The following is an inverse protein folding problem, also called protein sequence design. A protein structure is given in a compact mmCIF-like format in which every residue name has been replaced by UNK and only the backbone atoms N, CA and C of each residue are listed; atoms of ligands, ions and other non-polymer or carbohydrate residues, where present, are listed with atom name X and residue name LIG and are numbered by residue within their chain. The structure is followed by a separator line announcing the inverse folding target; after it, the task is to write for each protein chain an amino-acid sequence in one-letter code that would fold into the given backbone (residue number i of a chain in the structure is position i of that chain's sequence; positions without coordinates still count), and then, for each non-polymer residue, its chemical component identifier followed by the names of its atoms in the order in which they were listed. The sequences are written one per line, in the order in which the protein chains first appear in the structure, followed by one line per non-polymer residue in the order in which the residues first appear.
data_IF_076773405659
#
_entry.id   IF_076773405659
#
_cell.length_a   1.000
_cell.length_b   1.000
_cell.length_c   1.000
_cell.angle_alpha   90.00
_cell.angle_beta   90.00
_cell.angle_gamma   90.00
#
_symmetry.space_group_name_H-M   'P 1'
#
loop_
_entity.id
_entity.type
_entity.pdbx_description
1 polymer ?
#
# COMPACT_ATOMS: atom_id res chain seq x y z
N UNK A 1 7.29 4.29 12.42
CA UNK A 1 7.56 3.95 13.55
C UNK A 1 7.28 4.26 14.95
N UNK A 2 6.24 3.98 15.49
CA UNK A 2 5.81 4.62 17.14
C UNK A 2 5.79 3.54 17.87
N UNK A 3 5.66 2.39 17.70
CA UNK A 3 5.14 1.57 18.95
C UNK A 3 6.57 0.08 18.84
N UNK A 4 7.22 -0.59 17.92
CA UNK A 4 7.70 -1.82 17.89
C UNK A 4 8.99 -0.75 19.00
N UNK A 5 9.26 0.10 19.29
CA UNK A 5 10.72 0.71 19.25
C UNK A 5 10.45 0.49 20.73
N UNK A 6 9.40 0.42 21.50
CA UNK A 6 8.79 0.47 23.49
C UNK A 6 9.14 -1.12 23.90
N UNK A 7 9.18 -1.83 23.01
CA UNK A 7 8.50 -3.36 23.48
C UNK A 7 9.35 -5.15 23.23
N UNK A 8 10.64 -4.53 21.86
CA UNK A 8 11.21 -5.94 21.72
C UNK A 8 11.79 -4.84 20.59
N UNK A 9 13.60 -5.57 20.83
CA UNK A 9 15.05 -5.22 19.64
C UNK A 9 13.99 -5.62 18.02
N UNK A 10 14.30 -4.41 17.67
CA UNK A 10 13.85 -4.31 15.90
C UNK A 10 14.44 -3.48 15.32
N UNK A 11 14.87 -4.01 13.66
CA UNK A 11 14.94 -3.86 12.74
C UNK A 11 14.28 -3.08 11.38
N UNK A 12 14.69 -2.36 10.46
CA UNK A 12 13.56 -2.12 9.28
C UNK A 12 15.19 -2.23 8.10
N UNK A 13 13.96 -3.32 7.67
CA UNK A 13 14.53 -3.41 6.07
C UNK A 13 13.20 -2.60 5.18
N UNK A 14 13.87 -1.99 4.19
CA UNK A 14 12.72 -1.23 3.06
C UNK A 14 12.23 -2.16 1.82
N UNK A 15 13.55 -3.39 1.87
CA UNK A 15 13.21 -3.86 0.28
C UNK A 15 14.15 -5.62 0.54
N UNK A 16 13.91 -5.86 -0.64
CA UNK A 16 14.67 -7.49 -0.65
C UNK A 16 16.18 -7.38 -0.42
N UNK A 17 16.73 -6.19 -1.04
CA UNK A 17 18.34 -5.94 -1.39
C UNK A 17 18.87 -5.87 0.28
N UNK A 18 18.34 -5.18 1.24
CA UNK A 18 18.26 -4.63 2.81
C UNK A 18 17.97 -6.17 3.70
N UNK A 19 17.16 -6.85 2.70
CA UNK A 19 16.83 -8.25 3.88
C UNK A 19 18.30 -9.17 3.86
N UNK A 20 18.85 -8.96 2.37
CA UNK A 20 19.91 -10.14 1.98
C UNK A 20 21.04 -9.60 2.67
N UNK A 21 21.44 -8.15 2.92
CA UNK A 21 22.22 -7.60 3.77
C UNK A 21 22.29 -7.93 5.09
N UNK A 22 21.17 -7.47 5.70
CA UNK A 22 20.36 -8.31 7.28
C UNK A 22 20.67 -9.49 7.26
N UNK A 23 20.50 -10.51 6.23
CA UNK A 23 20.89 -11.73 6.81
C UNK A 23 22.28 -12.13 6.42
N UNK A 24 23.31 -11.65 6.21
CA UNK A 24 24.82 -11.73 6.46
C UNK A 24 25.36 -11.40 7.77
N UNK A 25 24.28 -11.03 8.85
CA UNK A 25 24.42 -10.65 10.03
C UNK A 25 23.83 -11.36 10.99
N UNK A 26 23.49 -12.12 10.75
CA UNK A 26 22.26 -13.41 11.27
C UNK A 26 23.03 -14.95 10.92
N UNK A 27 24.05 -14.55 9.76
CA UNK A 27 24.37 -16.26 9.45
C UNK A 27 25.90 -15.93 9.83
N UNK A 28 26.24 -14.89 10.18
CA UNK A 28 27.93 -14.39 10.91
C UNK A 28 28.72 -14.07 9.54
N UNK A 29 28.30 -13.79 8.29
CA UNK A 29 29.28 -13.89 7.25
C UNK A 29 29.44 -12.18 7.79
N UNK A 30 28.79 -11.51 8.04
CA UNK A 30 29.49 -10.13 8.43
C UNK A 30 29.48 -9.67 9.99
N UNK A 31 30.64 -8.95 10.47
CA UNK A 31 31.11 -8.44 11.31
C UNK A 31 30.43 -7.36 12.08
N UNK A 32 29.41 -7.78 13.43
CA UNK A 32 28.74 -7.06 14.20
C UNK A 32 28.90 -5.63 14.41
N UNK A 33 30.13 -4.98 14.08
CA UNK A 33 30.66 -3.55 14.09
C UNK A 33 29.69 -3.12 12.95
N UNK A 34 29.83 -3.76 11.98
CA UNK A 34 29.95 -2.50 10.91
C UNK A 34 28.11 -2.67 10.17
N UNK A 35 27.24 -3.28 11.46
CA UNK A 35 26.04 -3.67 10.97
C UNK A 35 25.33 -1.81 11.72
N UNK A 36 26.01 -1.78 12.40
CA UNK A 36 25.55 0.20 12.81
C UNK A 36 25.52 1.12 11.99
N UNK A 37 26.45 0.86 10.92
CA UNK A 37 27.23 1.94 10.02
C UNK A 37 26.01 1.37 9.05
N UNK A 38 25.58 0.21 8.69
CA UNK A 38 25.13 0.04 7.43
C UNK A 38 23.39 0.41 7.91
N UNK A 39 22.85 0.18 8.97
CA UNK A 39 21.51 0.16 9.21
C UNK A 39 21.55 1.29 10.34
N UNK A 40 22.23 2.25 10.05
CA UNK A 40 22.16 3.68 10.63
C UNK A 40 20.40 3.96 10.87
N UNK A 41 20.29 4.53 12.30
CA UNK A 41 18.46 5.25 12.03
C UNK A 41 17.66 3.93 12.45
N UNK A 42 17.84 2.75 11.81
CA UNK A 42 16.84 1.55 11.23
C UNK A 42 16.56 0.72 12.32
N UNK A 43 17.46 1.11 13.61
CA UNK A 43 17.18 -0.16 14.32
C UNK A 43 16.55 0.59 16.43
N UNK A 44 16.15 -0.26 16.99
CA UNK A 44 15.71 -0.14 18.59
C UNK A 44 17.45 0.25 18.85
N UNK A 45 16.96 1.14 19.92
CA UNK A 45 18.38 1.81 20.90
C UNK A 45 18.79 1.04 21.31
N UNK A 46 18.60 -0.16 21.89
CA UNK A 46 19.29 -0.94 22.59
C UNK A 46 19.49 -2.74 21.73
N UNK A 47 19.66 -2.51 20.67
CA UNK A 47 19.70 -3.91 19.29
C UNK A 47 21.15 -4.23 19.31
N UNK A 48 20.96 -5.45 20.00
CA UNK A 48 22.27 -6.21 19.97
C UNK A 48 22.43 -7.30 18.82
N UNK A 49 23.18 -7.31 17.78
CA UNK A 49 23.03 -7.96 16.72
C UNK A 49 24.05 -9.12 16.64
N UNK A 50 24.35 -9.49 18.00
CA UNK A 50 25.18 -10.89 18.29
C UNK A 50 23.97 -11.50 18.84
N UNK A 51 22.98 -10.95 20.00
CA UNK A 51 21.84 -12.21 20.38
C UNK A 51 20.28 -11.59 19.80
N UNK A 52 19.95 -10.48 19.13
CA UNK A 52 18.97 -10.54 18.68
C UNK A 52 18.55 -11.22 17.64
N UNK A 53 18.98 -11.47 16.68
CA UNK A 53 18.88 -12.18 15.86
C UNK A 53 18.64 -13.78 16.13
N UNK A 54 18.47 -14.27 17.41
CA UNK A 54 18.63 -15.32 17.74
C UNK A 54 17.24 -16.46 17.30
N UNK A 55 16.17 -14.98 17.72
CA UNK A 55 14.68 -15.42 17.33
C UNK A 55 14.38 -14.31 15.95
N UNK A 56 13.80 -14.63 15.29
CA UNK A 56 13.07 -13.80 14.05
C UNK A 56 11.62 -14.03 14.29
N UNK A 57 11.05 -12.86 13.78
CA UNK A 57 9.57 -12.55 13.21
C UNK A 57 9.60 -11.47 12.25
N UNK A 58 9.02 -11.36 11.40
CA UNK A 58 9.10 -10.42 10.09
C UNK A 58 7.22 -10.09 10.36
N UNK A 59 7.48 -9.01 10.89
CA UNK A 59 6.25 -7.51 10.97
C UNK A 59 5.99 -6.70 9.57
N UNK A 60 5.29 -6.40 9.58
CA UNK A 60 4.82 -5.82 7.85
C UNK A 60 4.40 -4.06 8.73
N UNK A 61 4.68 -3.06 8.31
CA UNK A 61 3.79 -1.73 7.95
C UNK A 61 2.85 -1.90 7.47
N UNK A 62 1.71 -1.06 8.22
CA UNK A 62 0.13 -1.66 7.66
C UNK A 62 -0.30 -1.09 6.45
N UNK A 63 0.89 -0.33 5.32
CA UNK A 63 1.30 0.06 4.22
C UNK A 63 1.59 -0.20 3.08
N UNK A 64 2.57 -1.14 3.24
CA UNK A 64 2.99 -2.09 2.34
C UNK A 64 2.70 -3.23 1.56
N UNK A 65 2.90 -3.49 0.63
CA UNK A 65 2.37 -4.83 -0.06
C UNK A 65 2.65 -6.03 0.52
N UNK A 66 1.43 -6.52 0.98
CA UNK A 66 1.13 -7.95 1.63
C UNK A 66 2.52 -9.01 0.83
N UNK A 67 2.26 -8.96 -0.95
CA UNK A 67 2.97 -9.92 -1.24
C UNK A 67 5.14 -9.57 -1.06
N UNK A 68 5.13 -8.48 -1.01
CA UNK A 68 6.72 -8.00 -0.70
C UNK A 68 6.99 -8.72 0.88
N UNK A 69 6.11 -8.24 2.01
CA UNK A 69 6.68 -8.54 2.89
C UNK A 69 6.54 -9.94 3.09
N UNK A 70 5.41 -11.23 2.29
CA UNK A 70 5.92 -12.45 1.91
C UNK A 70 7.01 -12.96 1.31
N UNK A 71 7.45 -12.46 0.60
CA UNK A 71 8.83 -12.84 0.31
C UNK A 71 9.94 -12.69 0.81
N UNK A 72 9.87 -11.42 1.50
CA UNK A 72 10.84 -11.18 2.40
C UNK A 72 10.60 -11.94 4.28
N UNK A 73 9.41 -12.23 4.52
CA UNK A 73 9.38 -13.22 5.01
C UNK A 73 9.79 -14.86 5.08
N UNK A 74 9.62 -15.73 3.96
CA UNK A 74 10.08 -16.57 3.30
C UNK A 74 11.70 -16.44 3.18
N UNK A 75 11.75 -15.37 2.88
CA UNK A 75 13.37 -15.21 2.75
C UNK A 75 13.94 -15.70 4.17
N UNK A 76 13.41 -14.89 5.35
CA UNK A 76 14.21 -14.93 6.71
C UNK A 76 14.37 -16.45 7.61
N UNK A 77 12.55 -16.76 6.71
CA UNK A 77 12.74 -18.16 7.38
C UNK A 77 13.68 -19.20 6.54
N UNK A 78 13.62 -18.92 5.30
CA UNK A 78 14.97 -19.70 4.59
C UNK A 78 16.39 -19.39 5.36
N UNK A 79 16.74 -18.43 5.77
CA UNK A 79 17.84 -18.10 6.38
C UNK A 79 18.07 -18.99 7.71
N UNK A 80 16.97 -18.79 7.97
CA UNK A 80 16.65 -19.46 9.66
C UNK A 80 17.17 -20.80 9.70
N UNK A 81 16.00 -21.47 8.79
CA UNK A 81 16.06 -22.56 8.12
C UNK A 81 17.56 -23.67 8.22
N UNK A 82 18.43 -22.42 7.26
CA UNK A 82 20.05 -23.07 7.09
C UNK A 82 20.90 -23.08 8.17
N UNK A 83 20.48 -22.02 9.10
CA UNK A 83 21.29 -21.21 10.55
C UNK A 83 20.86 -22.55 11.24
N UNK A 84 19.75 -22.50 11.85
CA UNK A 84 19.69 -24.20 13.06
C UNK A 84 18.63 -24.96 12.75
N UNK A 85 18.36 -25.13 11.31
CA UNK A 85 17.70 -26.37 10.77
C UNK A 85 16.49 -26.75 10.81
N UNK A 86 15.57 -27.58 10.34
CA UNK A 86 14.24 -27.77 10.22
C UNK A 86 13.67 -28.03 11.39
N UNK A 87 14.19 -28.89 12.22
CA UNK A 87 13.73 -29.18 13.83
C UNK A 87 13.80 -28.18 14.93
N UNK A 88 14.43 -26.83 14.35
CA UNK A 88 14.16 -25.89 15.63
C UNK A 88 13.53 -24.70 14.84
N UNK A 89 13.58 -24.71 13.74
CA UNK A 89 12.57 -23.60 12.95
C UNK A 89 11.93 -22.73 13.76
N UNK A 90 10.71 -23.88 14.16
CA UNK A 90 9.49 -22.82 14.79
C UNK A 90 10.22 -22.33 16.48
N UNK A 91 11.54 -22.25 16.74
CA UNK A 91 11.93 -21.54 18.01
C UNK A 91 12.43 -20.24 17.85
N UNK A 92 13.16 -20.38 17.00
CA UNK A 92 14.01 -19.32 16.01
C UNK A 92 13.37 -18.64 14.76
N UNK A 93 12.00 -18.76 14.31
CA UNK A 93 11.56 -17.80 13.53
C UNK A 93 9.68 -18.17 13.93
N UNK A 94 9.52 -17.22 13.50
CA UNK A 94 7.75 -16.54 14.10
C UNK A 94 6.91 -16.06 12.72
N UNK A 95 6.40 -16.92 11.90
CA UNK A 95 5.34 -16.19 10.91
C UNK A 95 4.48 -15.59 11.16
N UNK A 96 4.65 -14.24 11.63
CA UNK A 96 3.44 -13.27 12.07
C UNK A 96 2.49 -12.55 10.89
N UNK A 97 2.14 -13.73 9.69
CA UNK A 97 1.37 -13.60 9.33
C UNK A 97 -0.25 -12.63 9.39
N UNK A 98 -0.43 -13.77 10.57
CA UNK A 98 -1.32 -12.88 11.24
C UNK A 98 -2.04 -11.70 11.80
N UNK A 99 -0.55 -11.18 11.82
CA UNK A 99 -0.54 -9.81 11.87
C UNK A 99 -0.78 -8.90 10.62
N UNK A 100 -0.40 -9.31 9.82
CA UNK A 100 -0.98 -8.37 7.80
C UNK A 100 -2.22 -7.80 8.04
N UNK A 101 -3.24 -7.04 8.39
CA UNK A 101 -4.48 -6.47 8.13
C UNK A 101 -5.21 -6.80 6.74
N UNK A 102 -6.06 -7.72 7.26
CA UNK A 102 -6.83 -8.05 5.55
C UNK A 102 -7.41 -7.39 5.13
N UNK A 103 -7.83 -5.83 5.46
CA UNK A 103 -8.05 -5.15 5.18
C UNK A 103 -7.64 -4.33 3.78
N UNK A 104 -5.70 -4.10 4.15
CA UNK A 104 -4.62 -4.04 3.11
C UNK A 104 -4.94 -5.30 2.08
N UNK A 105 -4.97 -6.25 1.94
CA UNK A 105 -5.24 -7.58 1.26
C UNK A 105 -6.68 -6.96 0.00
N UNK A 106 -7.33 -7.25 0.81
CA UNK A 106 -8.34 -6.90 0.10
C UNK A 106 -8.47 -5.77 -0.72
N UNK A 107 -8.21 -4.96 -0.42
CA UNK A 107 -8.36 -3.99 -0.74
C UNK A 107 -7.10 -3.40 -1.95
N UNK A 108 -5.94 -4.54 -1.80
CA UNK A 108 -4.89 -4.43 -2.75
C UNK A 108 -5.67 -5.40 -4.10
N UNK A 109 -5.85 -6.89 -3.72
CA UNK A 109 -6.83 -7.33 -4.67
C UNK A 109 -7.32 -6.81 -5.22
N UNK A 110 -8.34 -5.85 -4.87
CA UNK A 110 -9.48 -4.88 -5.58
C UNK A 110 -8.65 -4.19 -6.52
N UNK A 111 -7.74 -3.40 -5.88
CA UNK A 111 -6.89 -2.60 -6.93
C UNK A 111 -6.10 -3.23 -8.00
N UNK A 112 -5.30 -4.65 -8.02
CA UNK A 112 -5.37 -5.10 -8.77
C UNK A 112 -6.00 -5.77 -9.61
N UNK A 113 -7.08 -6.16 -9.33
CA UNK A 113 -8.75 -6.49 -9.69
C UNK A 113 -8.52 -5.16 -11.08
N UNK A 114 -8.87 -3.77 -10.28
CA UNK A 114 -8.89 -2.73 -11.39
C UNK A 114 -7.94 -3.20 -12.51
N UNK A 115 -6.52 -3.21 -12.48
CA UNK A 115 -5.44 -3.49 -13.75
C UNK A 115 -5.86 -4.42 -14.74
N UNK A 116 -7.03 -5.04 -14.46
CA UNK A 116 -7.23 -6.49 -15.39
C UNK A 116 -8.15 -5.81 -16.50
N UNK A 117 -9.12 -4.68 -15.47
CA UNK A 117 -10.24 -4.10 -16.57
C UNK A 117 -9.93 -3.29 -17.74
N UNK A 118 -10.80 -2.79 -18.66
CA UNK A 118 -10.81 -1.52 -19.74
C UNK A 118 -11.39 -0.49 -18.98
N UNK A 119 -10.71 0.75 -18.99
CA UNK A 119 -11.41 2.01 -18.25
C UNK A 119 -10.61 3.12 -18.92
N UNK A 120 -11.56 4.22 -19.35
CA UNK A 120 -11.04 5.65 -19.79
C UNK A 120 -10.25 6.40 -18.83
N UNK A 121 -10.43 6.51 -17.91
CA UNK A 121 -9.85 7.09 -16.45
C UNK A 121 -9.90 6.03 -15.49
N UNK A 122 -9.23 6.85 -14.31
CA UNK A 122 -9.61 6.12 -12.84
C UNK A 122 -9.68 7.84 -11.90
N UNK A 123 -11.02 7.45 -11.44
CA UNK A 123 -10.77 8.46 -10.13
C UNK A 123 -10.26 8.19 -8.56
N UNK A 124 -9.86 8.28 -8.07
CA UNK A 124 -9.15 7.91 -6.72
C UNK A 124 -9.76 8.92 -5.33
N UNK A 125 -10.44 8.65 -4.43
CA UNK A 125 -11.01 9.08 -3.72
C UNK A 125 -10.03 9.02 -1.98
N UNK A 126 -10.17 10.07 -1.22
CA UNK A 126 -9.12 10.18 -0.16
C UNK A 126 -8.72 11.09 -0.06
N UNK A 127 -7.83 11.10 1.86
CA UNK A 127 -6.67 12.17 2.14
C UNK A 127 -5.70 12.26 1.64
N UNK A 128 -4.98 12.95 1.54
CA UNK A 128 -3.78 13.35 0.67
C UNK A 128 -2.35 12.84 1.64
N UNK A 129 -2.80 12.31 2.96
CA UNK A 129 -1.91 11.80 4.06
C UNK A 129 -1.95 10.50 3.93
N UNK A 130 -3.08 10.10 3.20
CA UNK A 130 -3.51 8.37 3.49
C UNK A 130 -2.13 7.51 2.35
N UNK A 131 -1.07 7.15 3.34
CA UNK A 131 -0.35 6.61 2.33
C UNK A 131 -1.00 5.20 1.32
N UNK A 132 -2.39 4.80 2.12
CA UNK A 132 -3.01 3.57 1.31
C UNK A 132 -3.91 4.24 -0.11
N UNK A 133 -4.04 5.45 0.43
CA UNK A 133 -4.74 6.34 -0.66
C UNK A 133 -3.42 6.62 -2.22
N UNK A 134 -2.31 6.93 -1.39
CA UNK A 134 -1.33 7.42 -2.51
C UNK A 134 -0.74 5.94 -3.05
N UNK A 135 -1.06 4.37 -2.77
CA UNK A 135 -0.41 3.66 -3.00
C UNK A 135 -1.27 3.00 -4.05
N UNK A 136 -3.68 2.88 -4.01
CA UNK A 136 -4.13 3.22 -5.00
C UNK A 136 -3.85 3.86 -6.51
N UNK A 137 -3.07 5.25 -6.48
CA UNK A 137 -3.38 6.26 -7.00
C UNK A 137 -1.80 5.78 -7.80
N UNK A 138 -0.88 5.34 -7.23
CA UNK A 138 0.45 5.33 -7.72
C UNK A 138 0.23 3.88 -9.01
N UNK A 139 -0.69 2.94 -8.55
CA UNK A 139 -0.72 1.60 -9.11
C UNK A 139 -1.81 2.35 -10.49
N UNK A 140 -2.43 2.90 -9.68
CA UNK A 140 -3.66 2.79 -11.55
C UNK A 140 -3.04 3.79 -12.11
N UNK A 141 -2.02 4.62 -12.15
CA UNK A 141 -0.95 5.88 -12.90
C UNK A 141 -0.65 4.77 -13.77
N UNK A 142 -0.37 3.30 -13.42
CA UNK A 142 0.61 2.82 -14.67
C UNK A 142 -0.40 2.05 -15.60
N UNK A 143 -1.68 2.73 -15.72
CA UNK A 143 -2.67 1.89 -16.89
C UNK A 143 -3.46 3.08 -17.24
N UNK A 144 -3.92 4.23 -16.37
CA UNK A 144 -4.70 4.88 -16.23
C UNK A 144 -4.59 6.31 -16.53
N UNK A 145 -5.20 7.25 -16.63
CA UNK A 145 -5.41 8.48 -16.26
C UNK A 145 -5.86 8.66 -15.36
N UNK A 146 -5.09 9.08 -14.27
CA UNK A 146 -5.63 9.39 -12.69
C UNK A 146 -5.93 10.68 -12.49
N UNK A 147 -6.82 10.73 -11.31
CA UNK A 147 -7.16 11.84 -10.87
C UNK A 147 -7.55 11.63 -9.19
N UNK A 148 -6.73 12.18 -8.74
CA UNK A 148 -6.34 11.97 -6.74
C UNK A 148 -6.94 13.11 -6.37
N UNK A 149 -8.20 13.12 -5.83
CA UNK A 149 -9.49 14.33 -5.00
C UNK A 149 -9.16 13.73 -3.25
N UNK A 150 -9.36 14.08 -2.58
CA UNK A 150 -10.23 14.26 -1.55
C UNK A 150 -11.82 14.67 -1.24
N UNK A 151 -12.03 15.29 -1.88
CA UNK A 151 -13.95 15.59 -2.08
C UNK A 151 -14.65 15.63 -2.94
N UNK A 152 -15.79 15.94 -3.30
CA UNK A 152 -16.21 16.21 -4.50
C UNK A 152 -17.08 18.04 -4.84
N UNK A 153 -16.19 18.49 -4.12
CA UNK A 153 -16.09 20.24 -4.61
C UNK A 153 -14.99 20.11 -5.24
N UNK A 154 -14.08 18.74 -5.43
CA UNK A 154 -12.75 19.24 -6.71
C UNK A 154 -13.14 18.93 -7.72
N UNK A 155 -14.34 18.51 -8.23
CA UNK A 155 -14.86 18.29 -9.23
C UNK A 155 -15.49 19.78 -9.77
N UNK A 156 -15.11 20.98 -10.21
CA UNK A 156 -15.60 22.18 -10.55
C UNK A 156 -16.71 21.77 -11.18
N UNK A 157 -16.05 21.06 -12.53
CA UNK A 157 -17.36 21.03 -13.87
C UNK A 157 -17.01 19.93 -14.49
N UNK A 158 -18.32 19.73 -15.51
CA UNK A 158 -18.18 18.45 -16.52
C UNK A 158 -16.53 18.36 -16.99
N UNK A 159 -15.88 19.58 -17.41
CA UNK A 159 -14.39 20.14 -18.11
C UNK A 159 -13.34 20.09 -17.08
N UNK A 160 -13.81 20.48 -15.76
CA UNK A 160 -12.86 21.06 -14.66
C UNK A 160 -12.83 20.41 -13.53
N UNK A 161 -11.76 19.98 -13.06
CA UNK A 161 -11.00 19.25 -11.83
C UNK A 161 -9.96 19.86 -11.43
N UNK A 162 -9.70 19.70 -10.21
CA UNK A 162 -8.74 20.01 -8.87
C UNK A 162 -8.16 18.91 -8.16
N UNK A 163 -7.59 18.14 -8.60
CA UNK A 163 -7.05 17.46 -8.06
C UNK A 163 -4.83 17.37 -7.55
N UNK A 164 -5.06 16.45 -7.01
CA UNK A 164 -3.37 16.30 -6.38
C UNK A 164 -2.54 15.36 -7.03
N UNK A 165 -1.41 15.87 -7.27
CA UNK A 165 -0.67 15.29 -8.04
C UNK A 165 0.28 14.89 -6.70
N UNK A 166 0.43 13.67 -6.42
CA UNK A 166 1.16 12.72 -5.53
C UNK A 166 2.58 13.06 -5.34
N UNK A 167 3.12 12.96 -6.90
CA UNK A 167 4.41 12.75 -6.70
C UNK A 167 5.20 13.93 -6.63
N UNK A 168 4.53 15.33 -7.70
CA UNK A 168 4.97 16.52 -6.84
C UNK A 168 4.71 16.79 -5.78
N UNK A 169 3.26 16.38 -5.00
CA UNK A 169 2.98 16.86 -3.86
C UNK A 169 2.49 18.26 -3.88
N UNK A 170 1.78 18.51 -5.12
CA UNK A 170 0.82 19.87 -5.38
C UNK A 170 -0.22 19.74 -5.88
N UNK A 171 -1.26 21.17 -5.92
CA UNK A 171 -2.88 20.85 -5.94
C UNK A 171 -2.78 21.03 -7.89
N UNK A 172 -3.26 20.58 -8.77
CA UNK A 172 -3.15 20.52 -9.92
C UNK A 172 -4.53 20.68 -10.53
N UNK A 173 -4.90 21.90 -11.18
CA UNK A 173 -5.99 22.02 -12.16
C UNK A 173 -5.82 21.48 -13.39
N UNK A 174 -6.99 20.65 -13.56
CA UNK A 174 -6.70 19.58 -15.49
C UNK A 174 -8.01 20.31 -16.08
N UNK A 175 -8.35 20.45 -16.81
CA UNK A 175 -9.61 20.71 -17.92
C UNK A 175 -9.44 19.76 -18.76
N UNK A 176 -10.87 19.30 -19.43
CA UNK A 176 -11.10 17.69 -20.41
C UNK A 176 -10.78 17.06 -19.22
N UNK A 177 -11.20 17.14 -18.45
CA UNK A 177 -11.09 15.79 -17.36
C UNK A 177 -11.70 14.54 -17.82
N UNK A 178 -13.26 14.72 -17.94
CA UNK A 178 -14.31 13.61 -18.56
C UNK A 178 -14.13 13.23 -20.31
N UNK A 179 -13.31 12.17 -20.86
CA UNK A 179 -13.51 12.12 -21.94
C UNK A 179 -15.14 12.42 -22.84
N UNK A 180 -14.74 12.32 -23.99
CA UNK A 180 -16.02 12.74 -25.01
C UNK A 180 -15.96 11.46 -25.21
N UNK A 181 -16.43 10.36 -25.03
CA UNK A 181 -16.83 9.06 -25.69
C UNK A 181 -18.02 8.65 -24.51
N UNK A 182 -19.02 7.93 -25.68
CA UNK A 182 -20.38 7.19 -24.71
C UNK A 182 -20.25 6.19 -25.24
N UNK A 183 -20.31 4.86 -24.54
CA UNK A 183 -20.29 5.12 -22.39
C UNK A 183 -18.70 5.18 -22.54
N UNK A 184 -18.90 5.68 -21.41
CA UNK A 184 -17.51 6.74 -20.69
C UNK A 184 -17.61 5.38 -19.37
N UNK A 185 -15.94 4.53 -19.29
CA UNK A 185 -15.71 3.29 -18.42
C UNK A 185 -14.72 4.31 -17.48
N UNK A 186 -15.13 4.50 -16.25
CA UNK A 186 -14.34 4.90 -15.21
C UNK A 186 -14.56 3.98 -14.03
N UNK A 187 -13.37 4.50 -13.86
CA UNK A 187 -12.95 3.15 -12.20
C UNK A 187 -13.17 4.43 -11.08
N UNK A 188 -13.85 4.04 -10.29
CA UNK A 188 -14.28 4.85 -9.23
C UNK A 188 -13.84 4.60 -7.96
N UNK A 189 -12.53 4.72 -7.23
CA UNK A 189 -12.03 3.82 -5.74
C UNK A 189 -11.33 4.79 -5.08
N UNK A 190 -11.68 4.70 -3.89
CA UNK A 190 -11.21 4.79 -2.55
C UNK A 190 -10.20 4.33 -1.87
N UNK A 191 -9.27 5.19 -1.30
CA UNK A 191 -8.49 4.45 0.05
C UNK A 191 -9.46 4.08 1.50
N UNK A 192 -8.88 3.27 1.61
CA UNK A 192 -9.18 2.36 3.25
C UNK A 192 -10.12 3.40 4.08
N UNK A 193 -9.61 4.40 4.21
CA UNK A 193 -10.19 5.40 5.54
C UNK A 193 -11.00 6.68 4.61
N UNK A 194 -11.39 6.30 3.53
CA UNK A 194 -12.48 7.24 3.21
C UNK A 194 -13.91 6.98 3.33
N UNK A 195 -14.89 7.49 3.32
CA UNK A 195 -16.49 7.75 4.12
C UNK A 195 -17.28 7.35 2.95
N UNK A 196 -17.76 6.04 2.51
CA UNK A 196 -18.74 5.91 1.45
C UNK A 196 -19.24 6.93 1.05
N UNK A 197 -19.78 8.26 2.53
CA UNK A 197 -20.36 9.33 1.70
C UNK A 197 -19.83 10.24 0.77
N UNK A 198 -18.37 10.36 0.93
CA UNK A 198 -17.37 10.97 0.09
C UNK A 198 -17.48 10.46 -0.92
N UNK A 199 -17.41 8.62 -1.58
CA UNK A 199 -17.79 8.58 -2.68
C UNK A 199 -18.89 8.32 -3.41
N UNK A 200 -19.84 8.36 -2.50
CA UNK A 200 -21.16 8.20 -3.26
C UNK A 200 -21.18 9.85 -3.63
N UNK A 201 -21.00 10.95 -2.85
CA UNK A 201 -21.34 11.93 -3.53
C UNK A 201 -20.35 12.57 -4.80
N UNK A 202 -18.96 11.87 -5.06
CA UNK A 202 -18.17 11.96 -6.51
C UNK A 202 -19.04 11.40 -7.12
N UNK A 203 -19.64 9.96 -7.09
CA UNK A 203 -20.05 9.20 -7.91
C UNK A 203 -21.59 9.96 -8.55
N UNK A 204 -22.76 10.89 -7.58
CA UNK A 204 -23.58 11.66 -7.94
C UNK A 204 -23.24 12.62 -8.63
N UNK A 205 -22.35 13.46 -8.57
CA UNK A 205 -21.48 14.56 -8.92
C UNK A 205 -21.42 14.26 -10.63
N UNK A 206 -20.57 13.33 -10.85
CA UNK A 206 -19.93 12.29 -11.96
C UNK A 206 -21.85 12.02 -12.63
N UNK A 207 -22.58 11.42 -12.33
CA UNK A 207 -23.72 10.81 -12.80
C UNK A 207 -24.42 11.83 -13.45
N UNK A 208 -24.19 13.46 -12.95
CA UNK A 208 -25.14 14.50 -12.78
C UNK A 208 -24.40 15.13 -14.30
N UNK A 209 -23.39 15.10 -14.52
CA UNK A 209 -22.82 15.11 -16.04
C UNK A 209 -23.79 14.21 -17.17
N UNK A 210 -24.12 12.95 -16.90
CA UNK A 210 -25.01 12.19 -17.62
C UNK A 210 -26.25 12.43 -18.25
N UNK A 211 -27.06 12.12 -19.55
CA UNK A 211 -28.15 11.99 -19.46
C UNK A 211 -28.58 10.70 -19.69
N UNK A 212 -29.79 10.49 -19.10
CA UNK A 212 -30.46 8.75 -18.97
C UNK A 212 -29.42 7.91 -18.10
N UNK A 213 -29.30 8.78 -16.77
CA UNK A 213 -28.40 7.59 -15.94
C UNK A 213 -29.61 6.38 -15.19
N UNK A 214 -29.38 5.29 -14.87
CA UNK A 214 -29.91 4.60 -14.34
C UNK A 214 -30.30 4.73 -12.64
N UNK A 215 -30.97 4.65 -11.76
CA UNK A 215 -30.51 4.85 -10.78
C UNK A 215 -30.23 3.76 -9.60
N UNK A 216 -29.19 4.61 -8.82
CA UNK A 216 -28.18 3.70 -7.96
C UNK A 216 -28.92 1.92 -7.55
N UNK A 217 -30.44 2.75 -6.90
CA UNK A 217 -31.21 1.46 -6.30
C UNK A 217 -31.58 0.45 -7.37
N UNK A 218 -31.73 0.85 -8.52
CA UNK A 218 -31.75 -0.42 -9.16
C UNK A 218 -30.83 -1.35 -10.15
N UNK A 219 -29.39 -0.66 -10.06
CA UNK A 219 -28.34 -1.39 -10.09
C UNK A 219 -28.09 -2.33 -9.20
N UNK A 220 -27.86 -1.65 -7.72
CA UNK A 220 -27.73 -2.66 -6.65
C UNK A 220 -28.90 -3.63 -6.45
N UNK A 221 -30.00 -3.52 -7.40
CA UNK A 221 -31.16 -4.70 -7.20
C UNK A 221 -30.42 -5.64 -8.18
N UNK A 222 -29.58 -5.33 -9.18
CA UNK A 222 -28.89 -6.15 -10.24
C UNK A 222 -27.83 -6.82 -9.74
N UNK A 223 -26.94 -6.70 -9.28
CA UNK A 223 -25.43 -7.18 -8.56
C UNK A 223 -25.99 -8.38 -7.56
#
# INVERSE_FOLDING_TARGET
FSHSRQKAPSVMVLNMEEAVKLARYITGESQSGSFFTEFEGKYSENFDPTKDFEKVGVVNQTTMLASETHEISEFFRKVMLEKYGAQNLDTHFTDTRDTLCYATNDNQEATLGLLTVEADLALVVGGYNSSNTSHLVELLEKKFKTYYISNVEEIISEKEIRHFDYHSSIMVQSTDFLPQKTPTDIILSSGASCPDAAVDAVLDRILGFYTNVREKKEILRSL
#
